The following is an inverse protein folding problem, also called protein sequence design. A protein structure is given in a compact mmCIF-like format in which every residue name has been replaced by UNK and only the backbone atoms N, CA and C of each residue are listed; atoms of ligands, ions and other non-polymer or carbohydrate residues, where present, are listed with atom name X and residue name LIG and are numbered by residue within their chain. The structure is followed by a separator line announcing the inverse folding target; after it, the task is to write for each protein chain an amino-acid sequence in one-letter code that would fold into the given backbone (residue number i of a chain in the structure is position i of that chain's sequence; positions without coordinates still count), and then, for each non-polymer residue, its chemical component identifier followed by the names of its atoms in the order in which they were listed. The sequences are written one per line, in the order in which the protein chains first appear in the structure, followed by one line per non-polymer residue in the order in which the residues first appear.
data_IF_884704183922
#
_entry.id   IF_884704183922
#
_cell.length_a   1.000
_cell.length_b   1.000
_cell.length_c   1.000
_cell.angle_alpha   90.00
_cell.angle_beta   90.00
_cell.angle_gamma   90.00
#
_symmetry.space_group_name_H-M   'P 1'
#
loop_
_entity.id
_entity.type
_entity.pdbx_description
1 polymer ?
#
# COMPACT_ATOMS: atom_id res chain seq x y z
N UNK A 1 -13.03 -63.52 37.60
CA UNK A 1 -13.93 -62.31 37.58
C UNK A 1 -13.69 -61.51 36.30
N UNK A 2 -14.44 -61.26 35.19
CA UNK A 2 -14.26 -60.29 33.91
C UNK A 2 -14.84 -58.58 34.64
N UNK A 3 -13.67 -58.35 34.53
CA UNK A 3 -13.87 -56.66 35.24
C UNK A 3 -14.98 -55.70 34.03
N UNK A 4 -16.12 -55.22 34.58
CA UNK A 4 -16.92 -54.57 33.87
C UNK A 4 -15.88 -53.35 32.79
N UNK A 5 -16.73 -53.13 31.55
CA UNK A 5 -15.80 -51.84 30.70
C UNK A 5 -15.77 -50.41 31.66
N UNK A 6 -16.60 -49.96 32.30
CA UNK A 6 -16.70 -48.90 33.24
C UNK A 6 -15.83 -49.01 34.49
N UNK A 7 -15.55 -50.41 34.97
CA UNK A 7 -14.72 -50.57 36.03
C UNK A 7 -13.32 -50.19 35.56
N UNK A 8 -12.67 -50.65 34.15
CA UNK A 8 -11.28 -50.40 33.55
C UNK A 8 -11.16 -49.19 33.00
N UNK A 9 -12.27 -48.74 32.82
CA UNK A 9 -11.79 -47.02 32.34
C UNK A 9 -11.92 -46.20 33.62
N UNK A 10 -12.56 -46.37 34.90
CA UNK A 10 -11.91 -45.47 36.16
C UNK A 10 -10.69 -46.29 36.56
N UNK A 11 -10.22 -47.64 36.91
CA UNK A 11 -9.09 -47.80 37.12
C UNK A 11 -7.78 -47.26 36.30
N UNK A 12 -7.98 -46.99 34.49
CA UNK A 12 -7.02 -46.52 33.93
C UNK A 12 -7.11 -44.79 34.30
N UNK A 13 -7.86 -44.39 34.75
CA UNK A 13 -7.74 -42.86 35.17
C UNK A 13 -7.13 -43.02 36.45
N UNK A 14 -7.38 -43.69 37.33
CA UNK A 14 -6.37 -43.30 38.74
C UNK A 14 -5.34 -43.85 38.15
N UNK A 15 -5.24 -45.02 37.75
CA UNK A 15 -3.69 -45.05 36.60
C UNK A 15 -2.78 -44.05 36.85
N UNK A 16 -3.33 -43.56 35.49
CA UNK A 16 -2.47 -42.51 34.68
C UNK A 16 -2.46 -41.32 35.97
N UNK A 17 -3.62 -40.87 36.15
CA UNK A 17 -3.25 -39.15 37.45
C UNK A 17 -2.31 -40.00 38.32
N UNK A 18 -2.08 -40.90 38.83
CA UNK A 18 -1.04 -41.57 39.97
C UNK A 18 0.32 -41.52 39.22
N UNK A 19 0.84 -42.02 37.84
CA UNK A 19 1.54 -42.33 37.24
C UNK A 19 1.80 -41.09 36.37
N UNK A 20 1.02 -40.40 36.43
CA UNK A 20 1.02 -39.25 35.18
C UNK A 20 2.67 -38.78 34.56
N UNK A 21 3.71 -38.35 35.78
CA UNK A 21 5.13 -37.96 35.94
C UNK A 21 5.92 -38.90 34.79
N UNK A 22 5.37 -39.91 35.77
CA UNK A 22 6.34 -41.21 34.57
C UNK A 22 5.94 -41.58 33.64
N UNK A 23 4.75 -41.37 33.04
CA UNK A 23 4.63 -42.07 32.10
C UNK A 23 4.97 -40.68 30.96
N UNK A 24 4.92 -39.45 31.92
CA UNK A 24 5.33 -38.32 30.80
C UNK A 24 6.94 -38.17 30.11
N UNK A 25 7.59 -38.64 31.78
CA UNK A 25 9.37 -38.78 31.67
C UNK A 25 9.08 -39.59 29.98
N UNK A 26 8.77 -41.17 30.56
CA UNK A 26 8.88 -42.44 29.04
C UNK A 26 8.73 -41.54 28.24
N UNK A 27 7.33 -41.26 27.69
CA UNK A 27 6.75 -40.85 26.65
C UNK A 27 7.90 -39.57 25.81
N UNK A 28 8.28 -38.46 26.86
CA UNK A 28 9.61 -37.41 26.71
C UNK A 28 11.21 -38.31 26.05
N UNK A 29 11.09 -39.27 26.67
CA UNK A 29 12.23 -40.00 26.26
C UNK A 29 12.39 -40.98 25.24
N UNK A 30 11.20 -41.53 24.73
CA UNK A 30 11.11 -42.00 23.68
C UNK A 30 11.11 -40.95 22.38
N UNK A 31 10.36 -39.75 22.81
CA UNK A 31 10.38 -38.93 21.75
C UNK A 31 12.02 -38.22 21.05
N UNK A 32 12.60 -37.96 22.07
CA UNK A 32 13.91 -37.66 21.88
C UNK A 32 14.65 -38.45 21.13
N UNK A 33 14.49 -40.12 21.52
CA UNK A 33 15.20 -41.27 20.79
C UNK A 33 14.99 -41.38 19.67
N UNK A 34 13.59 -41.17 19.30
CA UNK A 34 12.76 -41.33 18.05
C UNK A 34 12.67 -40.16 16.98
N UNK A 35 12.81 -39.02 17.32
CA UNK A 35 12.84 -38.06 16.65
C UNK A 35 13.11 -37.57 15.00
N UNK A 36 14.73 -38.10 15.26
CA UNK A 36 14.93 -38.59 13.64
C UNK A 36 13.97 -39.25 13.02
N UNK A 37 13.73 -40.29 13.59
CA UNK A 37 12.94 -41.24 12.37
C UNK A 37 11.53 -41.19 12.57
N UNK A 38 11.05 -40.58 13.41
CA UNK A 38 9.52 -39.63 13.00
C UNK A 38 9.42 -38.80 12.26
N UNK A 39 10.55 -37.46 12.39
CA UNK A 39 10.65 -36.41 11.26
C UNK A 39 11.07 -36.70 10.02
N UNK A 40 11.82 -38.12 9.74
CA UNK A 40 12.09 -38.68 8.37
C UNK A 40 10.70 -39.22 7.78
N UNK A 41 10.44 -39.95 8.58
CA UNK A 41 8.70 -40.18 8.41
C UNK A 41 7.97 -39.82 8.20
N UNK A 42 7.31 -38.32 8.86
CA UNK A 42 6.98 -37.32 8.46
C UNK A 42 7.13 -36.70 7.14
N UNK A 43 8.50 -36.33 6.91
CA UNK A 43 8.69 -35.67 5.45
C UNK A 43 8.60 -36.58 4.73
N UNK A 44 8.74 -37.56 4.71
CA UNK A 44 8.03 -38.66 3.55
C UNK A 44 6.88 -38.68 3.19
N UNK A 45 6.42 -38.84 3.84
CA UNK A 45 4.44 -38.91 4.43
C UNK A 45 4.03 -37.79 3.37
N UNK A 46 4.81 -36.79 3.68
CA UNK A 46 4.52 -35.09 3.22
C UNK A 46 4.84 -35.17 1.45
N UNK A 47 5.75 -35.08 1.57
CA UNK A 47 6.17 -35.70 -0.18
C UNK A 47 5.25 -36.32 -0.73
N UNK A 48 5.36 -37.78 -0.75
CA UNK A 48 4.53 -38.50 -0.97
C UNK A 48 2.60 -37.95 -1.23
N UNK A 49 2.63 -36.97 -0.49
CA UNK A 49 1.01 -36.53 -0.31
C UNK A 49 1.32 -35.47 -0.67
N UNK A 50 2.30 -34.80 -1.28
CA UNK A 50 2.01 -32.88 -1.25
C UNK A 50 0.97 -32.54 -2.03
N UNK A 51 1.04 -32.59 -2.95
CA UNK A 51 -0.39 -32.50 -3.96
C UNK A 51 -2.34 -32.91 -2.92
N UNK A 52 -2.07 -34.04 -2.83
CA UNK A 52 -3.38 -34.31 -1.94
C UNK A 52 -3.16 -33.11 -0.49
N UNK A 53 -2.20 -32.99 0.23
CA UNK A 53 -2.59 -31.96 1.58
C UNK A 53 -2.48 -30.91 1.22
N UNK A 54 -2.13 -30.10 -0.10
CA UNK A 54 -1.90 -28.91 -0.25
C UNK A 54 -3.56 -28.54 -0.98
N UNK A 55 -3.91 -29.64 -1.63
CA UNK A 55 -5.52 -29.38 -2.10
C UNK A 55 -6.32 -29.15 -1.28
N UNK A 56 -6.12 -30.30 -0.22
CA UNK A 56 -7.31 -30.12 1.35
C UNK A 56 -6.84 -28.95 1.97
N UNK A 57 -5.44 -28.31 1.78
CA UNK A 57 -5.44 -27.38 2.85
C UNK A 57 -6.11 -25.87 2.41
N UNK A 58 -6.07 -25.91 1.03
CA UNK A 58 -6.61 -24.85 -0.09
C UNK A 58 -8.28 -24.96 0.14
N UNK A 59 -8.90 -26.27 -0.12
CA UNK A 59 -10.15 -26.32 0.30
C UNK A 59 -11.21 -25.65 1.54
N UNK A 60 -9.88 -26.55 2.46
CA UNK A 60 -10.29 -26.07 3.79
C UNK A 60 -10.34 -24.40 4.46
N UNK A 61 -8.96 -23.85 3.68
CA UNK A 61 -8.88 -22.49 4.11
C UNK A 61 -10.39 -21.67 3.10
N UNK A 62 -10.33 -22.04 1.67
CA UNK A 62 -11.89 -21.21 1.31
C UNK A 62 -13.06 -21.71 2.30
N UNK A 63 -13.17 -22.61 2.55
CA UNK A 63 -14.50 -23.19 3.18
C UNK A 63 -14.38 -22.67 4.67
N UNK A 64 -13.30 -22.26 5.29
CA UNK A 64 -13.36 -21.63 6.67
C UNK A 64 -12.78 -20.10 6.09
N UNK A 65 -12.68 -19.04 5.89
CA UNK A 65 -12.09 -17.86 4.84
C UNK A 65 -11.94 -17.15 6.48
N UNK A 66 -13.45 -17.04 6.23
CA UNK A 66 -14.26 -15.83 7.12
C UNK A 66 -14.07 -16.29 8.72
N UNK A 67 -13.55 -17.58 9.06
CA UNK A 67 -13.23 -18.02 10.79
C UNK A 67 -12.31 -17.92 11.13
N UNK A 68 -11.23 -18.05 9.69
CA UNK A 68 -9.31 -17.80 9.74
C UNK A 68 -9.11 -17.12 10.10
N UNK A 69 -9.66 -15.65 9.34
CA UNK A 69 -9.61 -14.27 9.60
C UNK A 69 -10.02 -13.41 10.72
N UNK A 70 -11.03 -14.17 11.58
CA UNK A 70 -11.74 -13.85 12.54
C UNK A 70 -10.49 -13.48 13.99
N UNK A 71 -10.12 -15.23 13.65
CA UNK A 71 -9.01 -16.03 14.47
C UNK A 71 -7.73 -15.17 14.58
N UNK A 72 -6.97 -14.74 12.85
CA UNK A 72 -6.26 -13.89 13.13
C UNK A 72 -6.25 -12.33 13.55
N UNK A 73 -7.80 -11.98 13.60
CA UNK A 73 -7.73 -10.86 13.93
C UNK A 73 -7.85 -10.57 15.68
N UNK A 74 -8.77 -11.43 16.01
CA UNK A 74 -8.50 -11.57 17.75
C UNK A 74 -6.91 -11.98 18.22
N UNK A 75 -6.10 -12.89 17.28
CA UNK A 75 -5.06 -12.80 17.87
C UNK A 75 -3.78 -11.51 17.87
N UNK A 76 -3.94 -10.66 16.68
CA UNK A 76 -3.69 -9.52 16.91
C UNK A 76 -3.89 -8.25 17.75
N UNK A 77 -5.34 -8.30 17.92
CA UNK A 77 -6.09 -7.68 19.12
C UNK A 77 -5.14 -8.05 20.39
N UNK A 78 -5.10 -9.61 20.55
CA UNK A 78 -5.05 -9.74 22.27
C UNK A 78 -3.41 -9.36 21.87
N UNK A 79 -2.39 -10.09 21.25
CA UNK A 79 -1.06 -9.80 21.20
C UNK A 79 -0.07 -8.83 20.73
N UNK A 80 -1.21 -7.69 20.56
CA UNK A 80 -0.67 -6.17 19.55
C UNK A 80 0.48 -5.30 20.31
N UNK A 81 0.74 -5.75 21.69
CA UNK A 81 1.83 -4.72 22.11
C UNK A 81 3.34 -6.01 22.09
N UNK A 82 3.12 -7.15 22.01
CA UNK A 82 4.10 -7.86 22.06
C UNK A 82 4.44 -8.30 20.70
N UNK A 83 3.22 -8.33 19.66
CA UNK A 83 3.70 -8.15 18.18
C UNK A 83 4.46 -7.05 17.89
N UNK A 84 4.13 -5.94 18.42
CA UNK A 84 5.02 -4.50 17.98
C UNK A 84 6.33 -4.58 18.96
N UNK A 85 6.28 -5.04 19.87
CA UNK A 85 7.46 -4.77 20.31
C UNK A 85 8.60 -5.83 19.49
N UNK A 86 8.48 -6.77 19.33
CA UNK A 86 8.73 -8.02 18.56
C UNK A 86 9.60 -7.12 17.16
N UNK A 87 8.38 -6.48 16.75
CA UNK A 87 8.75 -5.92 15.36
C UNK A 87 9.44 -4.84 15.54
N UNK A 88 9.57 -3.93 16.45
CA UNK A 88 10.65 -3.19 16.49
C UNK A 88 12.07 -3.06 17.46
N UNK A 89 12.06 -4.29 17.46
CA UNK A 89 13.65 -5.41 18.38
C UNK A 89 14.56 -4.55 17.46
N UNK A 90 15.55 -4.48 17.96
CA UNK A 90 16.80 -4.31 17.26
C UNK A 90 17.19 -5.22 16.34
N UNK A 91 17.09 -6.52 16.89
CA UNK A 91 17.57 -7.61 15.81
C UNK A 91 16.44 -8.15 14.60
N UNK A 92 15.18 -7.59 14.83
CA UNK A 92 14.47 -7.89 13.98
C UNK A 92 14.79 -6.89 12.78
N UNK A 93 15.28 -5.96 13.11
CA UNK A 93 14.81 -4.58 12.41
C UNK A 93 16.42 -4.52 11.59
N UNK A 94 17.53 -5.32 11.84
CA UNK A 94 18.93 -5.90 11.68
C UNK A 94 18.16 -6.91 10.38
N UNK A 95 17.63 -7.82 10.74
CA UNK A 95 17.31 -8.62 10.12
C UNK A 95 16.50 -8.76 8.96
N UNK A 96 15.52 -7.03 8.99
CA UNK A 96 14.97 -6.73 7.99
C UNK A 96 15.88 -5.90 7.18
N UNK A 97 16.48 -5.11 7.57
CA UNK A 97 17.51 -3.99 6.86
C UNK A 97 18.22 -5.40 5.68
N UNK A 98 18.97 -6.21 6.21
CA UNK A 98 19.98 -6.99 5.94
C UNK A 98 19.08 -8.12 4.79
N UNK A 99 18.01 -8.73 5.00
CA UNK A 99 17.07 -8.68 4.22
C UNK A 99 16.36 -7.83 2.63
N UNK A 100 16.11 -6.71 3.00
CA UNK A 100 16.25 -5.88 1.95
C UNK A 100 16.85 -5.39 1.14
N UNK A 101 18.58 -5.28 1.80
CA UNK A 101 19.83 -5.25 0.95
C UNK A 101 20.01 -6.84 -0.19
N UNK A 102 20.36 -7.68 0.49
CA UNK A 102 20.20 -8.97 0.09
C UNK A 102 19.67 -9.62 -1.39
N UNK A 103 18.11 -8.78 -1.27
CA UNK A 103 16.99 -9.01 -2.10
C UNK A 103 16.73 -7.65 -2.93
N UNK A 104 17.36 -6.82 -2.98
CA UNK A 104 17.19 -5.77 -3.62
C UNK A 104 17.22 -5.66 -5.17
N UNK A 105 17.70 -6.29 -5.60
CA UNK A 105 18.17 -6.44 -7.23
C UNK A 105 17.27 -7.51 -7.68
N UNK A 106 16.77 -8.51 -7.18
CA UNK A 106 15.75 -9.25 -7.19
C UNK A 106 14.30 -9.11 -7.65
N UNK A 107 13.93 -8.40 -6.11
CA UNK A 107 13.08 -7.90 -6.21
C UNK A 107 12.84 -6.68 -6.86
N UNK A 108 13.84 -5.91 -7.35
CA UNK A 108 13.48 -4.51 -8.55
C UNK A 108 13.21 -5.50 -9.81
N UNK A 109 13.20 -6.69 -10.21
CA UNK A 109 13.43 -7.29 -11.33
C UNK A 109 11.94 -8.18 -11.06
N UNK A 110 11.64 -8.34 -10.33
CA UNK A 110 10.33 -8.72 -10.22
C UNK A 110 9.48 -7.77 -10.62
N UNK A 111 9.40 -6.23 -9.38
CA UNK A 111 9.05 -5.80 -10.03
C UNK A 111 8.33 -4.96 -11.11
N UNK A 112 9.49 -4.75 -11.96
CA UNK A 112 9.97 -4.95 -13.54
C UNK A 112 8.89 -5.32 -14.26
N UNK A 113 9.68 -6.74 -14.31
CA UNK A 113 8.22 -7.67 -14.86
C UNK A 113 7.19 -7.84 -14.59
N UNK A 114 6.68 -7.61 -13.39
CA UNK A 114 5.26 -7.71 -13.20
C UNK A 114 4.83 -6.62 -13.17
N UNK A 115 5.22 -5.13 -13.64
CA UNK A 115 4.95 -3.90 -14.44
C UNK A 115 4.62 -3.75 -15.84
N UNK A 116 6.07 -4.50 -15.96
CA UNK A 116 5.73 -4.73 -17.67
C UNK A 116 4.76 -5.80 -18.00
N UNK A 117 4.61 -6.88 -17.73
CA UNK A 117 2.95 -7.56 -17.96
C UNK A 117 1.91 -7.13 -17.85
N UNK A 118 1.68 -6.21 -16.66
CA UNK A 118 0.33 -5.72 -16.31
C UNK A 118 0.41 -3.88 -16.65
N UNK A 119 1.25 -3.70 -17.77
CA UNK A 119 1.35 -2.08 -18.10
C UNK A 119 0.17 -1.88 -18.50
N UNK A 120 -0.44 -2.74 -19.79
CA UNK A 120 -2.13 -2.40 -20.22
C UNK A 120 -3.02 -1.87 -19.15
N UNK A 121 -3.40 -2.63 -18.23
CA UNK A 121 -3.96 -2.23 -16.99
C UNK A 121 -3.81 -1.63 -16.07
N UNK A 122 -2.34 -1.35 -15.92
CA UNK A 122 -2.28 -0.15 -14.94
C UNK A 122 -2.63 0.91 -15.71
N UNK A 123 -2.45 1.32 -17.15
CA UNK A 123 -2.44 2.71 -18.03
C UNK A 123 -3.71 2.84 -18.22
N UNK A 124 -4.95 1.76 -18.19
CA UNK A 124 -6.66 1.90 -18.03
C UNK A 124 -6.69 2.27 -16.88
N UNK A 125 -6.23 1.67 -15.72
CA UNK A 125 -6.73 2.19 -13.83
C UNK A 125 -6.40 3.70 -13.86
N UNK A 126 -5.28 3.61 -14.33
CA UNK A 126 -4.69 5.18 -14.11
C UNK A 126 -5.66 6.18 -14.83
N UNK A 127 -5.88 6.01 -16.31
CA UNK A 127 -7.00 6.54 -17.12
C UNK A 127 -7.96 6.98 -16.77
N UNK A 128 -8.66 6.03 -16.43
CA UNK A 128 -10.17 5.60 -15.78
C UNK A 128 -10.05 6.68 -14.24
N UNK A 129 -9.25 6.44 -13.42
CA UNK A 129 -9.45 7.33 -11.93
C UNK A 129 -9.06 8.75 -12.11
N UNK A 130 -8.00 9.19 -13.25
CA UNK A 130 -8.29 10.32 -13.70
C UNK A 130 -9.74 11.13 -14.34
N UNK A 131 -10.08 10.57 -15.42
CA UNK A 131 -11.66 10.37 -15.97
C UNK A 131 -12.38 10.76 -14.86
N UNK A 132 -12.19 9.84 -13.78
CA UNK A 132 -13.47 9.60 -13.32
C UNK A 132 -13.40 10.46 -11.75
N UNK A 133 -12.58 11.03 -11.31
CA UNK A 133 -12.58 11.60 -9.95
C UNK A 133 -11.84 12.89 -10.14
N UNK A 134 -12.53 14.58 -10.07
CA UNK A 134 -11.78 16.01 -11.01
C UNK A 134 -10.77 16.27 -10.19
N UNK A 135 -10.42 15.84 -8.31
CA UNK A 135 -9.69 15.80 -7.07
C UNK A 135 -8.20 15.40 -7.46
N UNK A 136 -8.06 14.08 -8.37
CA UNK A 136 -7.11 13.85 -8.58
C UNK A 136 -6.53 13.72 -10.02
N UNK A 137 -7.25 14.84 -10.84
CA UNK A 137 -6.95 15.35 -12.16
C UNK A 137 -6.46 16.85 -12.01
N UNK A 138 -6.93 17.07 -11.66
CA UNK A 138 -6.35 18.89 -11.16
C UNK A 138 -5.07 19.00 -10.50
N UNK A 139 -4.62 17.76 -9.36
CA UNK A 139 -3.55 17.82 -8.70
C UNK A 139 -2.27 16.95 -10.10
N UNK A 140 -3.02 16.01 -10.61
CA UNK A 140 -2.00 15.53 -11.98
C UNK A 140 -1.67 16.71 -12.66
N UNK A 141 -2.72 17.85 -12.99
CA UNK A 141 -2.37 18.65 -14.05
C UNK A 141 -1.36 19.57 -13.12
N UNK A 142 -1.52 20.44 -11.99
CA UNK A 142 -0.85 21.16 -11.31
C UNK A 142 0.73 20.33 -11.46
N UNK A 143 0.83 19.24 -11.10
CA UNK A 143 2.27 18.59 -11.09
C UNK A 143 2.68 18.78 -12.09
N UNK A 144 1.85 18.24 -13.69
CA UNK A 144 2.43 18.61 -14.87
C UNK A 144 3.12 20.06 -15.09
N UNK A 145 2.07 20.84 -15.29
CA UNK A 145 1.93 22.50 -15.27
C UNK A 145 3.58 22.81 -14.40
N UNK A 146 4.04 22.42 -13.46
CA UNK A 146 4.96 22.80 -12.96
C UNK A 146 6.28 22.32 -13.51
N UNK A 147 6.19 20.95 -13.52
CA UNK A 147 7.04 19.90 -13.99
C UNK A 147 7.42 20.61 -15.19
N UNK A 148 6.41 21.02 -16.45
CA UNK A 148 6.76 21.38 -17.88
C UNK A 148 7.48 23.29 -17.56
N UNK A 149 7.30 23.64 -16.77
CA UNK A 149 7.85 25.23 -16.41
C UNK A 149 8.89 25.37 -15.75
N UNK A 150 9.52 24.09 -15.33
CA UNK A 150 11.19 24.04 -14.60
C UNK A 150 11.81 23.13 -15.62
N UNK A 151 11.00 22.42 -16.55
CA UNK A 151 11.93 22.01 -17.66
C UNK A 151 12.00 22.75 -18.50
N UNK A 152 10.85 23.88 -19.22
CA UNK A 152 11.65 25.01 -20.50
C UNK A 152 12.54 25.78 -19.65
N UNK A 153 12.85 25.87 -18.45
CA UNK A 153 14.04 26.79 -18.01
C UNK A 153 15.37 25.89 -17.66
N UNK A 154 15.49 24.31 -17.65
CA UNK A 154 16.23 23.61 -17.62
C UNK A 154 16.71 23.70 -15.94
N UNK A 155 15.44 23.25 -15.35
CA UNK A 155 15.31 23.91 -13.44
C UNK A 155 14.72 22.73 -12.92
N UNK A 156 14.21 21.48 -13.94
CA UNK A 156 13.71 20.16 -13.56
C UNK A 156 14.64 19.22 -12.16
N UNK A 157 15.51 19.69 -11.64
CA UNK A 157 16.27 19.65 -10.67
C UNK A 157 16.03 20.25 -9.73
N UNK A 158 15.47 21.42 -9.42
CA UNK A 158 15.65 22.53 -8.49
C UNK A 158 14.20 22.80 -8.33
N UNK A 159 13.21 22.01 -8.43
CA UNK A 159 12.01 22.04 -7.31
C UNK A 159 12.03 21.56 -6.01
N UNK A 160 11.97 23.40 -5.32
CA UNK A 160 12.29 23.17 -3.96
C UNK A 160 11.36 22.75 -3.19
N UNK A 161 10.14 21.65 -3.35
CA UNK A 161 9.53 21.28 -2.62
C UNK A 161 8.07 20.33 -3.50
N UNK A 162 7.25 19.30 -2.49
CA UNK A 162 6.20 19.33 -3.39
C UNK A 162 5.32 19.97 -3.59
N UNK A 163 4.36 19.59 -4.77
CA UNK A 163 3.61 20.51 -5.71
C UNK A 163 2.57 20.91 -4.69
N UNK A 164 1.98 20.20 -3.90
CA UNK A 164 0.75 20.25 -2.41
C UNK A 164 1.66 22.24 -1.76
N UNK A 165 2.83 21.28 -1.73
CA UNK A 165 3.34 22.49 -0.32
C UNK A 165 3.55 23.87 -1.71
N UNK A 166 4.12 23.64 -2.75
CA UNK A 166 4.01 25.05 -3.63
C UNK A 166 2.71 25.69 -3.79
N UNK A 167 1.90 24.88 -3.97
CA UNK A 167 -0.07 25.24 -4.22
C UNK A 167 -0.06 25.86 -2.54
N UNK A 168 0.05 25.62 -1.48
CA UNK A 168 -0.05 25.86 -0.16
C UNK A 168 -1.63 26.01 0.19
N UNK A 169 -2.49 24.79 -0.27
CA UNK A 169 -3.34 24.89 -0.36
C UNK A 169 -4.23 23.12 0.32
N UNK A 170 -5.26 22.67 0.34
CA UNK A 170 -5.97 21.45 -0.05
C UNK A 170 -6.38 21.55 -0.93
N UNK A 171 -6.28 20.01 -1.78
CA UNK A 171 -7.28 20.41 -3.29
C UNK A 171 -8.58 20.79 -3.15
N UNK A 172 -8.74 20.65 -2.04
CA UNK A 172 -10.69 21.13 -1.70
C UNK A 172 -10.95 22.63 -1.44
N UNK A 173 -10.14 23.46 -0.71
CA UNK A 173 -9.80 24.50 -0.27
C UNK A 173 -9.50 25.02 -1.79
N UNK A 174 -8.45 24.51 -3.02
CA UNK A 174 -8.53 25.05 -4.43
C UNK A 174 -9.67 24.86 -4.88
N UNK A 175 -10.51 24.14 -4.69
CA UNK A 175 -11.94 24.10 -5.86
C UNK A 175 -12.40 25.54 -5.32
N UNK A 176 -13.30 25.66 -3.75
CA UNK A 176 -13.45 26.34 -3.35
C UNK A 176 -13.16 27.53 -3.99
N UNK A 177 -11.51 28.17 -4.05
CA UNK A 177 -11.09 29.57 -4.43
C UNK A 177 -11.52 29.61 -5.98
N UNK A 178 -10.96 28.17 -6.77
CA UNK A 178 -11.48 28.48 -7.69
C UNK A 178 -12.87 28.49 -8.53
N UNK A 179 -13.68 27.53 -7.71
CA UNK A 179 -15.61 28.21 -7.92
C UNK A 179 -15.95 29.38 -7.58
N UNK A 180 -15.37 30.31 -6.40
CA UNK A 180 -15.39 31.49 -5.60
C UNK A 180 -14.68 32.79 -6.53
N UNK A 181 -13.86 32.42 -7.71
CA UNK A 181 -13.36 33.16 -8.49
C UNK A 181 -14.32 33.76 -9.20
N UNK A 182 -13.79 35.44 -9.44
CA UNK A 182 -15.09 36.49 -10.70
C UNK A 182 -14.62 35.79 -12.04
N UNK A 183 -13.45 34.83 -12.44
CA UNK A 183 -13.35 34.05 -13.43
C UNK A 183 -13.74 33.09 -13.76
N UNK A 184 -15.23 32.51 -12.56
CA UNK A 184 -16.08 31.27 -12.77
C UNK A 184 -17.09 31.10 -13.96
N UNK A 185 -17.27 30.96 -14.85
CA UNK A 185 -18.57 31.14 -15.63
C UNK A 185 -19.69 29.57 -15.31
N UNK A 186 -20.96 30.34 -15.29
CA UNK A 186 -21.76 28.79 -15.14
C UNK A 186 -21.70 27.95 -16.12
N UNK A 187 -20.95 27.95 -16.72
CA UNK A 187 -20.71 26.14 -16.78
C UNK A 187 -19.51 25.83 -16.70
N UNK A 188 -18.93 26.19 -16.31
CA UNK A 188 -17.85 25.51 -15.51
C UNK A 188 -17.82 24.55 -14.82
N UNK A 189 -17.48 23.58 -14.45
CA UNK A 189 -17.88 21.97 -13.22
C UNK A 189 -16.62 21.62 -13.30
N UNK A 190 -17.01 20.90 -11.84
CA UNK A 190 -15.33 20.04 -12.18
C UNK A 190 -15.29 19.03 -12.51
N UNK A 191 -16.58 19.10 -13.40
CA UNK A 191 -16.64 17.44 -14.57
C UNK A 191 -16.01 17.63 -15.80
N UNK A 192 -16.06 18.87 -16.15
CA UNK A 192 -15.65 19.18 -17.25
C UNK A 192 -14.23 20.12 -17.29
N UNK A 193 -13.35 20.08 -16.40
CA UNK A 193 -12.38 20.57 -16.10
C UNK A 193 -11.16 19.51 -16.51
N UNK A 194 -10.15 20.46 -17.57
CA UNK A 194 -9.48 19.72 -18.74
C UNK A 194 -9.83 18.49 -19.67
N UNK A 195 -10.89 18.94 -19.66
CA UNK A 195 -11.36 18.04 -20.76
C UNK A 195 -11.95 18.88 -21.97
N UNK A 196 -10.98 20.55 -22.44
CA UNK A 196 -11.21 20.79 -23.41
C UNK A 196 -12.72 22.10 -22.98
N UNK A 197 -13.01 21.83 -21.44
CA UNK A 197 -13.35 22.67 -21.58
C UNK A 197 -12.96 23.96 -20.53
N UNK A 198 -12.42 23.79 -19.58
CA UNK A 198 -11.78 25.00 -18.87
C UNK A 198 -10.38 24.73 -18.29
N UNK A 199 -9.63 25.34 -17.91
CA UNK A 199 -8.24 24.72 -17.20
C UNK A 199 -7.70 25.98 -16.08
N UNK A 200 -6.84 25.62 -14.71
CA UNK A 200 -6.27 26.46 -14.35
C UNK A 200 -5.44 26.87 -14.62
N UNK A 201 -5.47 28.52 -14.97
CA UNK A 201 -4.52 29.63 -15.41
C UNK A 201 -3.45 29.97 -14.04
N UNK A 202 -2.37 30.29 -14.58
CA UNK A 202 -1.96 31.67 -13.95
C UNK A 202 -2.23 33.18 -14.09
N UNK A 203 -2.55 33.74 -13.04
CA UNK A 203 -2.53 34.76 -12.93
C UNK A 203 -1.48 35.72 -13.08
N UNK A 204 -0.72 35.72 -12.56
CA UNK A 204 0.71 36.28 -13.23
C UNK A 204 1.49 34.51 -13.99
N UNK A 205 2.18 34.88 -15.30
CA UNK A 205 2.35 33.60 -15.73
C UNK A 205 3.61 33.09 -15.19
N UNK A 206 4.00 31.96 -15.29
CA UNK A 206 5.64 32.05 -15.29
C UNK A 206 6.19 31.98 -15.47
N UNK A 207 6.82 32.88 -16.65
CA UNK A 207 7.19 33.65 -17.23
C UNK A 207 8.03 35.00 -16.58
N UNK A 208 6.21 35.41 -15.45
CA UNK A 208 7.24 36.69 -15.05
C UNK A 208 8.20 36.37 -13.84
N UNK A 209 8.21 35.10 -13.54
CA UNK A 209 9.24 34.95 -12.01
C UNK A 209 10.32 34.15 -12.60
N UNK A 210 11.51 34.39 -11.55
CA UNK A 210 12.68 33.62 -11.63
C UNK A 210 12.26 32.39 -10.70
N UNK A 211 12.21 31.26 -11.54
CA UNK A 211 11.95 30.00 -10.74
C UNK A 211 13.19 29.54 -10.80
N UNK A 212 14.58 29.87 -10.65
CA UNK A 212 15.33 29.65 -9.69
C UNK A 212 15.36 29.53 -8.46
N UNK A 213 14.81 30.61 -7.89
CA UNK A 213 14.33 31.35 -6.59
C UNK A 213 13.31 30.71 -5.80
N UNK A 214 13.29 29.73 -5.20
CA UNK A 214 12.54 28.99 -4.01
C UNK A 214 11.14 29.74 -3.58
N UNK A 215 11.26 31.14 -2.87
CA UNK A 215 10.71 32.09 -2.74
C UNK A 215 9.58 32.33 -3.94
N UNK A 216 10.37 32.80 -5.00
CA UNK A 216 9.72 32.88 -6.41
C UNK A 216 8.45 31.93 -7.07
N UNK A 217 9.31 30.40 -6.71
CA UNK A 217 8.55 29.06 -6.92
C UNK A 217 7.41 29.36 -6.47
N UNK A 218 7.72 29.59 -5.24
CA UNK A 218 5.93 29.51 -4.09
C UNK A 218 5.18 30.55 -4.21
N UNK A 219 5.45 31.90 -5.00
CA UNK A 219 4.83 32.73 -5.33
C UNK A 219 3.79 32.44 -6.83
N UNK A 220 5.03 31.68 -7.82
CA UNK A 220 4.43 31.25 -8.78
C UNK A 220 3.14 30.66 -8.64
N UNK A 221 3.33 29.70 -7.89
CA UNK A 221 2.44 28.42 -7.89
C UNK A 221 1.47 28.11 -6.38
N UNK A 222 1.31 28.95 -5.84
CA UNK A 222 0.65 29.62 -4.85
C UNK A 222 -0.92 29.99 -5.40
N UNK A 223 -1.78 28.81 -4.48
CA UNK A 223 -2.72 28.83 -4.78
C UNK A 223 -3.92 30.61 -5.15
N UNK A 224 -3.27 31.41 -4.52
CA UNK A 224 -3.69 33.03 -4.90
C UNK A 224 -3.55 33.38 -6.42
N UNK A 225 -2.41 32.63 -6.96
CA UNK A 225 -2.18 33.24 -8.22
C UNK A 225 -2.68 32.21 -9.42
N UNK A 226 -3.12 31.06 -9.31
CA UNK A 226 -4.14 30.47 -9.66
C UNK A 226 -5.75 30.71 -9.84
N UNK A 227 -6.25 30.82 -10.92
CA UNK A 227 -7.33 31.18 -11.91
C UNK A 227 -8.43 30.00 -12.60
N UNK A 228 -9.48 30.37 -12.45
CA UNK A 228 -10.13 29.53 -13.92
C UNK A 228 -10.04 30.11 -14.82
N UNK A 229 -9.86 28.98 -15.99
CA UNK A 229 -9.85 30.39 -17.55
C UNK A 229 -10.41 29.29 -19.00
N UNK A 230 -11.31 29.70 -19.25
CA UNK A 230 -11.99 28.78 -20.47
C UNK A 230 -10.10 28.20 -20.96
N UNK A 231 -10.77 27.25 -22.20
CA UNK A 231 -9.75 26.52 -22.97
C UNK A 231 -8.95 26.77 -23.50
N UNK A 232 -9.72 27.76 -24.28
CA UNK A 232 -8.90 28.70 -25.68
C UNK A 232 -8.81 30.11 -25.42
N UNK A 233 -9.45 30.81 -24.57
CA UNK A 233 -8.76 31.49 -23.60
C UNK A 233 -7.39 31.43 -23.18
N UNK A 234 -7.01 30.77 -22.23
CA UNK A 234 -5.80 30.11 -21.39
C UNK A 234 -4.79 29.79 -22.85
N UNK A 235 -5.04 29.11 -23.53
CA UNK A 235 -4.04 29.05 -25.08
C UNK A 235 -4.24 30.18 -25.39
N UNK A 236 -5.26 31.28 -25.71
CA UNK A 236 -4.88 32.77 -26.64
C UNK A 236 -3.81 33.27 -25.37
N UNK A 237 -4.03 33.43 -24.41
CA UNK A 237 -3.00 33.86 -23.54
C UNK A 237 -1.67 33.60 -23.44
N UNK A 238 -1.38 32.69 -23.50
CA UNK A 238 -0.08 32.14 -23.25
C UNK A 238 0.80 32.89 -22.24
N UNK A 239 1.53 33.67 -22.23
CA UNK A 239 2.29 34.34 -21.43
C UNK A 239 2.12 35.58 -21.08
N UNK A 240 1.09 36.81 -21.85
CA UNK A 240 0.31 37.40 -21.24
C UNK A 240 -0.21 37.81 -19.87
N UNK A 241 -0.33 39.06 -19.82
CA UNK A 241 -1.37 39.48 -18.48
C UNK A 241 -2.69 39.73 -18.60
N UNK A 242 -3.32 39.26 -18.32
CA UNK A 242 -5.24 39.65 -19.25
C UNK A 242 -5.54 40.75 -18.33
#
# INVERSE_FOLDING_TARGET
MKFTKEYRKIWYAQYYLKNKEKISKKHKKYHEKNKEKQNARAKQYYLENKEKLDQKGKEYYHKNWHKVQEQHRKYKENNEEKLNKHYYSESNQKRLKEYRENNKERDKKMRQEWSAKNRKEINKYTRDRKRNNPSIRIRHQLSNRLWSALKRNNLYQNKCTSTMQLVDCTIEELWKHLESSLSWEPWMTRENYGKGGWDVDHILPCASFNLRCPVQQLACFHWSNLQPLEHIKNVTKGNKIL
#
